data_IF_106946862794
#
_entry.id   IF_106946862794
#
_cell.length_a   1.000
_cell.length_b   1.000
_cell.length_c   1.000
_cell.angle_alpha   90.00
_cell.angle_beta   90.00
_cell.angle_gamma   90.00
#
_symmetry.space_group_name_H-M   'P 1'
#
loop_
_entity.id
_entity.type
_entity.pdbx_description
1 polymer ?
#
# COMPACT_ATOMS: atom_id res chain seq x y z
N UNK A 1 -21.71 34.72 53.01
CA UNK A 1 -22.60 34.89 51.86
C UNK A 1 -21.93 33.99 50.47
N UNK A 2 -22.59 33.11 50.19
CA UNK A 2 -21.98 32.34 49.53
C UNK A 2 -21.91 33.33 48.31
N UNK A 3 -21.39 33.04 47.02
CA UNK A 3 -20.82 33.29 45.78
C UNK A 3 -22.22 33.43 44.75
N UNK A 4 -22.42 34.14 43.88
CA UNK A 4 -23.17 34.09 42.62
C UNK A 4 -23.12 32.97 42.25
N UNK A 5 -21.56 32.55 42.03
CA UNK A 5 -21.19 31.27 41.22
C UNK A 5 -21.57 30.05 42.09
N UNK A 6 -21.48 29.84 43.55
CA UNK A 6 -21.76 28.48 44.15
C UNK A 6 -23.37 28.45 44.15
N UNK A 7 -24.36 29.64 44.30
CA UNK A 7 -25.81 29.09 44.02
C UNK A 7 -25.74 29.01 42.70
N UNK A 8 -25.57 29.77 41.71
CA UNK A 8 -25.91 28.52 40.51
C UNK A 8 -25.44 27.40 40.39
N UNK A 9 -24.02 27.09 40.56
CA UNK A 9 -23.66 25.23 40.98
C UNK A 9 -24.81 24.51 41.54
N UNK A 10 -25.09 25.02 42.57
CA UNK A 10 -26.22 24.50 43.50
C UNK A 10 -27.31 24.02 42.97
N UNK A 11 -27.44 24.93 41.93
CA UNK A 11 -29.30 25.34 41.23
C UNK A 11 -28.86 24.36 40.21
N UNK A 12 -27.65 24.35 39.03
CA UNK A 12 -27.39 23.23 38.27
C UNK A 12 -27.29 21.75 38.77
N UNK A 13 -26.94 21.67 40.16
CA UNK A 13 -26.42 19.94 40.47
C UNK A 13 -27.96 19.71 40.53
N UNK A 14 -29.03 20.68 41.64
CA UNK A 14 -30.34 20.35 41.77
C UNK A 14 -31.46 20.07 40.30
N UNK A 15 -30.96 20.74 39.33
CA UNK A 15 -31.65 20.26 37.76
C UNK A 15 -30.91 19.19 37.68
N UNK A 16 -30.00 18.82 37.69
CA UNK A 16 -29.09 17.51 37.37
C UNK A 16 -29.69 16.17 38.11
N UNK A 17 -30.05 16.48 39.48
CA UNK A 17 -30.61 15.44 40.16
C UNK A 17 -31.77 15.70 40.19
N UNK A 18 -32.68 16.49 39.80
CA UNK A 18 -34.07 16.35 40.02
C UNK A 18 -35.11 15.01 39.21
N UNK A 19 -35.25 13.83 39.89
CA UNK A 19 -35.81 12.72 39.74
C UNK A 19 -36.90 12.71 38.83
N UNK A 20 -37.76 13.84 38.58
CA UNK A 20 -38.72 13.66 37.85
C UNK A 20 -38.63 13.11 35.81
N UNK A 21 -37.86 13.25 35.53
CA UNK A 21 -37.29 12.91 34.38
C UNK A 21 -36.03 11.84 33.94
N UNK A 22 -36.25 11.35 34.79
CA UNK A 22 -35.15 9.91 34.81
C UNK A 22 -36.51 8.87 34.06
N UNK A 23 -37.54 8.83 33.75
CA UNK A 23 -38.16 7.95 32.80
C UNK A 23 -38.13 7.99 31.43
N UNK A 24 -37.96 9.71 31.20
CA UNK A 24 -38.13 10.20 29.83
C UNK A 24 -36.72 10.32 29.14
N UNK A 25 -35.77 10.64 30.14
CA UNK A 25 -34.27 10.60 29.57
C UNK A 25 -33.65 9.25 29.77
N UNK A 26 -33.85 8.14 30.39
CA UNK A 26 -33.67 7.13 30.62
C UNK A 26 -32.82 6.26 28.95
N UNK A 27 -34.30 6.52 27.94
CA UNK A 27 -34.28 5.70 26.44
C UNK A 27 -32.74 6.68 25.81
N UNK A 28 -32.95 8.12 26.01
CA UNK A 28 -32.02 8.75 25.10
C UNK A 28 -30.59 8.45 25.48
N UNK A 29 -30.39 8.31 27.13
CA UNK A 29 -29.23 7.55 28.32
C UNK A 29 -28.82 6.53 27.66
N UNK A 30 -29.92 5.33 27.55
CA UNK A 30 -28.92 4.17 26.88
C UNK A 30 -28.88 4.17 25.40
N UNK A 31 -29.56 5.03 24.88
CA UNK A 31 -29.40 4.28 23.58
C UNK A 31 -27.60 5.67 23.02
N UNK A 32 -27.81 6.41 23.76
CA UNK A 32 -26.44 7.58 23.70
C UNK A 32 -25.16 6.54 24.30
N UNK A 33 -25.21 5.75 25.31
CA UNK A 33 -24.54 4.87 26.05
C UNK A 33 -24.42 3.87 24.84
N UNK A 34 -25.12 3.05 23.77
CA UNK A 34 -25.13 2.08 23.16
C UNK A 34 -24.39 2.37 21.97
N UNK A 35 -24.78 3.96 21.63
CA UNK A 35 -23.83 4.34 20.76
C UNK A 35 -22.42 4.47 20.49
N UNK A 36 -22.22 4.91 21.68
CA UNK A 36 -20.69 5.37 22.66
C UNK A 36 -19.76 4.17 22.73
N UNK A 37 -21.02 2.81 22.97
CA UNK A 37 -19.80 1.33 23.32
C UNK A 37 -19.74 1.26 21.85
N UNK A 38 -20.95 1.60 21.00
CA UNK A 38 -20.84 0.83 19.30
C UNK A 38 -19.32 1.30 18.78
N UNK A 39 -19.40 3.00 18.96
CA UNK A 39 -17.77 3.74 18.37
C UNK A 39 -16.81 2.96 18.77
N UNK A 40 -16.70 2.80 20.33
CA UNK A 40 -15.37 2.13 20.97
C UNK A 40 -14.98 1.27 20.10
N UNK A 41 -16.23 0.57 20.30
CA UNK A 41 -15.54 -0.79 20.08
C UNK A 41 -15.24 -1.10 18.19
N UNK A 42 -16.01 -0.71 17.62
CA UNK A 42 -15.66 0.20 16.02
C UNK A 42 -13.82 0.32 15.88
N UNK A 43 -13.75 1.52 16.62
CA UNK A 43 -12.32 2.01 16.29
C UNK A 43 -11.34 1.30 16.93
N UNK A 44 -11.72 0.42 18.49
CA UNK A 44 -10.93 -0.61 18.66
C UNK A 44 -10.54 -1.61 17.86
N UNK A 45 -11.46 -2.55 16.85
CA UNK A 45 -11.79 -3.27 15.99
C UNK A 45 -10.53 -2.85 14.69
N UNK A 46 -11.41 -1.82 14.16
CA UNK A 46 -10.62 -1.16 13.11
C UNK A 46 -8.94 -0.73 13.00
N UNK A 47 -8.53 0.00 14.51
CA UNK A 47 -7.23 -0.13 14.66
C UNK A 47 -6.39 -1.48 14.80
N UNK A 48 -7.53 -2.25 15.31
CA UNK A 48 -6.70 -4.08 15.49
C UNK A 48 -6.41 -4.27 14.06
N UNK A 49 -7.23 -4.03 13.38
CA UNK A 49 -7.01 -4.81 12.19
C UNK A 49 -5.86 -4.11 11.27
N UNK A 50 -6.14 -2.98 11.31
CA UNK A 50 -5.02 -1.92 10.76
C UNK A 50 -3.88 -2.20 10.98
N UNK A 51 -3.26 -2.42 12.27
CA UNK A 51 -2.20 -3.02 12.76
C UNK A 51 -1.81 -4.53 12.05
N UNK A 52 -2.65 -5.47 12.21
CA UNK A 52 -2.25 -6.47 11.71
C UNK A 52 -1.84 -6.17 9.82
N UNK A 53 -2.57 -5.75 9.48
CA UNK A 53 -2.43 -4.80 8.18
C UNK A 53 -0.70 -4.46 7.67
N UNK A 54 -0.62 -3.61 8.99
CA UNK A 54 0.57 -3.38 8.68
C UNK A 54 1.68 -4.47 9.11
N UNK A 55 1.39 -5.15 9.85
CA UNK A 55 2.28 -6.08 10.05
C UNK A 55 2.82 -7.29 8.63
N UNK A 56 1.84 -7.42 8.12
CA UNK A 56 2.18 -8.17 6.68
C UNK A 56 2.88 -7.42 5.71
N UNK A 57 2.31 -6.44 5.75
CA UNK A 57 3.29 -5.45 4.91
C UNK A 57 4.50 -4.66 4.77
N UNK A 58 4.91 -5.37 6.21
CA UNK A 58 6.39 -4.83 7.01
C UNK A 58 7.36 -5.77 6.68
N UNK A 59 6.60 -7.62 6.15
CA UNK A 59 7.74 -8.17 6.09
C UNK A 59 8.67 -8.33 5.22
N UNK A 60 8.05 -7.67 4.21
CA UNK A 60 9.32 -7.85 2.84
C UNK A 60 9.73 -9.05 2.33
N UNK A 61 11.36 -8.99 2.59
CA UNK A 61 11.72 -10.10 2.04
C UNK A 61 11.71 -11.26 3.38
N UNK A 62 10.98 -11.46 4.68
CA UNK A 62 10.56 -12.29 5.97
C UNK A 62 9.48 -12.32 5.97
N UNK A 63 8.45 -12.11 4.94
CA UNK A 63 7.07 -12.94 4.59
C UNK A 63 7.84 -14.34 4.85
N UNK A 64 6.53 -15.14 5.49
CA UNK A 64 6.97 -16.91 5.78
C UNK A 64 5.66 -17.31 5.28
N UNK A 65 5.21 -18.87 5.17
CA UNK A 65 4.36 -19.50 4.93
C UNK A 65 3.76 -19.11 6.23
N UNK A 66 3.93 -19.27 7.50
CA UNK A 66 3.08 -19.38 8.72
C UNK A 66 2.72 -18.03 8.57
N UNK A 67 3.22 -16.82 8.32
CA UNK A 67 2.33 -15.07 7.89
C UNK A 67 1.50 -15.54 7.10
N UNK A 68 1.34 -16.43 5.85
CA UNK A 68 0.42 -16.32 4.99
C UNK A 68 -0.94 -17.22 5.79
N UNK A 69 -0.40 -18.59 6.39
CA UNK A 69 -1.27 -19.06 7.18
C UNK A 69 -2.23 -18.59 7.76
N UNK A 70 -1.42 -17.83 8.69
CA UNK A 70 -2.13 -16.86 10.02
C UNK A 70 -2.86 -15.96 9.62
N UNK A 71 -2.84 -15.18 8.31
CA UNK A 71 -3.05 -14.51 7.89
C UNK A 71 -4.68 -14.67 7.22
N UNK A 72 -5.07 -15.73 6.69
CA UNK A 72 -5.63 -16.39 6.41
C UNK A 72 -6.84 -16.99 7.57
N UNK A 73 -6.31 -17.24 8.73
CA UNK A 73 -6.89 -17.90 9.44
C UNK A 73 -7.89 -17.07 10.12
N UNK A 74 -6.76 -15.19 10.13
CA UNK A 74 -7.29 -14.28 11.19
C UNK A 74 -8.54 -13.40 9.57
N UNK A 75 -8.88 -14.23 9.01
CA UNK A 75 -9.76 -13.39 7.62
C UNK A 75 -8.66 -12.35 6.63
N UNK A 76 -7.60 -11.78 6.68
CA UNK A 76 -6.78 -10.67 6.00
C UNK A 76 -6.62 -11.27 4.94
N UNK A 77 -7.25 -10.21 4.21
CA UNK A 77 -7.32 -9.54 2.68
C UNK A 77 -5.78 -9.73 2.31
N UNK A 78 -5.35 -10.54 2.04
CA UNK A 78 -3.56 -10.26 1.19
C UNK A 78 -4.05 -9.81 -0.05
N UNK A 79 -5.03 -9.43 -0.95
CA UNK A 79 -5.28 -9.13 -2.15
C UNK A 79 -5.11 -7.97 -2.11
N UNK A 80 -5.47 -7.14 -1.00
CA UNK A 80 -6.40 -5.64 -0.92
C UNK A 80 -5.65 -5.55 0.46
N UNK A 81 -4.10 -4.83 1.03
CA UNK A 81 -3.70 -4.00 2.18
C UNK A 81 -3.44 -3.02 1.89
N UNK A 82 -3.60 -2.54 3.44
CA UNK A 82 -3.80 -0.86 3.82
C UNK A 82 -4.44 0.42 2.77
N UNK A 83 -4.27 0.95 3.30
CA UNK A 83 -5.22 2.20 2.73
C UNK A 83 -5.43 2.36 1.40
N UNK A 84 -4.02 2.02 0.60
CA UNK A 84 -3.88 2.11 -0.84
C UNK A 84 -4.69 0.85 -1.38
N UNK A 85 -5.19 -0.18 -0.96
CA UNK A 85 -5.51 -1.49 -1.70
C UNK A 85 -4.74 -1.85 -2.11
N UNK A 86 -3.42 -2.34 -2.05
CA UNK A 86 -2.36 -2.72 -3.18
C UNK A 86 -2.20 -4.82 -2.44
N UNK A 87 -2.01 -5.26 -3.57
CA UNK A 87 -2.00 -6.65 -3.10
C UNK A 87 -0.79 -7.15 -2.62
N UNK A 88 0.04 -8.08 -1.62
CA UNK A 88 0.63 -8.13 -0.88
C UNK A 88 1.83 -8.45 -1.67
N UNK A 89 1.72 -8.62 -3.18
CA UNK A 89 3.12 -8.89 -3.82
C UNK A 89 3.68 -7.71 -4.08
N UNK A 90 2.63 -6.28 -4.25
CA UNK A 90 3.25 -4.94 -4.35
C UNK A 90 3.94 -4.87 -3.45
N UNK A 91 4.29 -4.91 -1.85
CA UNK A 91 4.64 -4.95 -1.02
C UNK A 91 5.83 -5.60 -0.77
N UNK A 92 5.89 -6.66 -1.07
CA UNK A 92 7.19 -7.42 -1.17
C UNK A 92 8.45 -7.04 -2.80
N UNK A 93 7.74 -6.24 -3.37
CA UNK A 93 8.74 -5.73 -4.37
C UNK A 93 9.76 -4.87 -3.88
N UNK A 94 9.49 -4.60 -2.71
CA UNK A 94 11.05 -3.78 -2.10
C UNK A 94 12.26 -4.92 -1.90
N UNK A 95 11.95 -6.07 -1.62
CA UNK A 95 12.98 -7.00 -1.59
C UNK A 95 13.19 -8.01 -2.83
N UNK A 96 13.93 -8.75 -3.02
CA UNK A 96 13.86 -9.85 -3.90
C UNK A 96 12.98 -10.48 -4.32
N UNK A 97 11.70 -11.24 -4.92
CA UNK A 97 10.62 -11.83 -4.41
C UNK A 97 11.38 -13.11 -3.96
N UNK A 98 10.85 -13.63 -3.35
CA UNK A 98 10.97 -15.76 -2.37
C UNK A 98 10.03 -16.53 -3.47
N UNK A 99 10.83 -16.73 -4.59
CA UNK A 99 9.68 -17.95 -5.60
C UNK A 99 9.34 -18.87 -4.55
N UNK A 100 9.71 -19.40 -4.02
CA UNK A 100 8.62 -20.54 -2.46
C UNK A 100 7.46 -19.37 -2.30
N UNK A 101 7.21 -18.43 -1.67
CA UNK A 101 6.28 -17.80 -1.11
C UNK A 101 5.35 -17.44 -2.28
N UNK A 102 6.00 -17.05 -3.20
CA UNK A 102 4.79 -16.68 -4.38
C UNK A 102 4.00 -17.51 -4.73
N UNK A 103 4.86 -18.86 -5.14
CA UNK A 103 4.24 -19.97 -5.39
C UNK A 103 3.08 -20.70 -4.43
N UNK A 104 3.44 -20.50 -2.61
CA UNK A 104 2.56 -20.90 -2.24
C UNK A 104 1.16 -19.50 -1.85
N UNK A 105 1.77 -18.20 -2.13
CA UNK A 105 0.47 -17.39 -2.11
C UNK A 105 -0.86 -18.09 -3.35
N UNK A 106 -0.04 -18.90 -4.28
CA UNK A 106 -0.87 -18.54 -5.59
C UNK A 106 -1.88 -20.11 -5.27
N UNK A 107 -0.67 -21.09 -4.74
CA UNK A 107 -1.30 -22.30 -4.42
C UNK A 107 -2.21 -22.50 -3.06
N UNK A 108 -2.37 -20.97 -2.69
CA UNK A 108 -4.04 -21.25 -1.70
C UNK A 108 -4.39 -20.71 -1.91
N UNK A 109 -4.93 -20.29 -3.59
CA UNK A 109 -5.72 -19.73 -4.30
C UNK A 109 -5.60 -17.90 -4.06
N UNK A 110 -4.62 -17.63 -3.58
CA UNK A 110 -4.52 -16.31 -3.72
C UNK A 110 -4.51 -15.08 -5.28
N UNK A 111 -5.49 -14.98 -5.58
CA UNK A 111 -5.22 -14.55 -7.23
C UNK A 111 -4.31 -13.11 -7.77
N UNK A 112 -3.21 -14.04 -8.01
CA UNK A 112 -1.56 -13.06 -7.98
C UNK A 112 -1.72 -11.54 -9.38
N UNK A 113 -2.88 -12.43 -9.94
CA UNK A 113 -3.51 -11.29 -11.28
C UNK A 113 -4.50 -10.14 -10.66
N UNK A 114 -4.84 -10.13 -9.79
CA UNK A 114 -5.97 -9.25 -8.97
C UNK A 114 -5.78 -7.36 -9.72
N UNK A 115 -6.69 -7.05 -10.18
CA UNK A 115 -6.88 -5.73 -10.64
C UNK A 115 -7.20 -4.80 -9.10
N UNK A 116 -6.11 -3.75 -8.85
CA UNK A 116 -6.77 -3.15 -7.63
C UNK A 116 -8.05 -1.78 -8.18
N UNK A 117 -8.10 -1.18 -7.53
CA UNK A 117 -9.67 -0.19 -7.54
C UNK A 117 -9.54 0.65 -8.80
N UNK A 118 -7.83 0.96 -9.67
CA UNK A 118 -8.04 2.26 -10.62
C UNK A 118 -7.84 0.92 -12.02
N UNK A 119 -8.28 -0.35 -11.42
CA UNK A 119 -8.20 -1.53 -12.74
C UNK A 119 -6.57 -1.96 -13.32
N UNK A 120 -5.54 -1.68 -12.34
CA UNK A 120 -4.23 -2.17 -12.40
C UNK A 120 -4.03 -3.27 -12.28
N UNK A 121 -2.79 -3.87 -12.67
CA UNK A 121 -2.19 -5.12 -12.00
C UNK A 121 -0.87 -4.68 -10.92
N UNK A 122 0.25 -5.48 -10.37
CA UNK A 122 0.82 -5.18 -9.26
C UNK A 122 2.05 -5.00 -9.90
N UNK A 123 2.25 -5.56 -11.32
CA UNK A 123 3.55 -4.99 -12.39
C UNK A 123 2.99 -3.57 -12.44
N UNK A 124 1.59 -3.02 -12.92
CA UNK A 124 1.41 -1.48 -12.67
C UNK A 124 2.09 -0.67 -11.98
N UNK A 125 1.30 -1.12 -11.14
CA UNK A 125 1.74 -0.28 -9.53
C UNK A 125 3.29 0.12 -8.99
N UNK A 126 3.75 -1.40 -9.68
CA UNK A 126 5.35 -0.79 -8.96
C UNK A 126 6.04 0.03 -9.83
N UNK A 127 5.56 0.32 -11.31
CA UNK A 127 6.43 0.92 -12.25
C UNK A 127 5.66 2.07 -12.24
N UNK A 128 4.36 2.75 -11.54
CA UNK A 128 3.90 3.89 -11.28
C UNK A 128 4.13 4.97 -10.23
N UNK A 129 4.56 3.96 -8.95
CA UNK A 129 3.71 4.07 -7.70
C UNK A 129 5.28 4.02 -6.51
N UNK A 130 5.47 2.67 -6.89
CA UNK A 130 6.50 2.10 -6.20
C UNK A 130 7.47 2.62 -5.44
N UNK A 131 8.06 3.53 -4.94
CA UNK A 131 9.22 4.34 -4.43
C UNK A 131 10.09 3.09 -3.73
N UNK A 132 11.76 3.34 -4.70
CA UNK A 132 12.52 2.56 -4.41
C UNK A 132 13.61 3.19 -4.22
N UNK A 133 14.48 2.32 -3.10
CA UNK A 133 15.84 3.51 -2.77
C UNK A 133 16.38 2.71 -4.04
N UNK A 134 17.83 3.41 -4.12
CA UNK A 134 18.67 2.99 -5.16
C UNK A 134 19.30 1.70 -5.45
N UNK A 135 19.41 0.65 -3.81
CA UNK A 135 19.89 -0.65 -3.15
C UNK A 135 18.82 -1.35 -4.24
N UNK A 136 17.64 -0.80 -4.16
CA UNK A 136 16.56 -2.11 -4.60
C UNK A 136 16.65 -1.64 -6.23
N UNK A 137 16.23 -0.86 -7.06
CA UNK A 137 16.84 -0.51 -8.04
C UNK A 137 17.63 -1.43 -8.87
N UNK A 138 18.55 -0.84 -8.13
CA UNK A 138 20.16 -1.79 -8.81
C UNK A 138 19.86 -3.46 -8.79
N UNK A 139 19.43 -3.94 -7.07
CA UNK A 139 19.81 -5.36 -7.26
C UNK A 139 18.67 -6.33 -7.42
N UNK A 140 17.34 -6.11 -7.15
CA UNK A 140 16.42 -6.63 -6.98
C UNK A 140 15.34 -6.48 -7.85
N UNK A 141 15.34 -4.91 -8.47
CA UNK A 141 14.21 -4.65 -9.48
C UNK A 141 14.00 -5.19 -10.85
N UNK A 142 14.92 -5.41 -11.50
CA UNK A 142 15.62 -5.96 -12.85
C UNK A 142 14.31 -7.68 -12.46
N UNK A 143 15.29 -8.11 -11.35
CA UNK A 143 14.77 -9.52 -11.34
C UNK A 143 13.18 -9.99 -10.93
N UNK A 144 12.56 -8.59 -9.82
CA UNK A 144 11.53 -8.67 -9.66
C UNK A 144 10.28 -8.73 -11.11
N UNK A 145 10.76 -7.86 -11.58
CA UNK A 145 9.66 -7.58 -12.92
C UNK A 145 9.67 -8.89 -13.74
N UNK A 146 11.47 -9.61 -13.92
CA UNK A 146 11.00 -10.63 -14.47
C UNK A 146 9.98 -11.81 -14.33
N UNK A 147 10.34 -11.85 -12.72
CA UNK A 147 9.19 -12.84 -11.60
C UNK A 147 7.67 -12.29 -11.99
N UNK A 148 7.47 -11.00 -12.49
CA UNK A 148 5.74 -10.68 -12.51
C UNK A 148 5.64 -11.17 -13.89
N UNK A 149 6.54 -10.93 -14.87
CA UNK A 149 6.39 -11.11 -16.05
C UNK A 149 5.63 -12.66 -16.58
N UNK A 150 6.63 -13.83 -15.82
CA UNK A 150 6.96 -15.08 -15.90
C UNK A 150 5.54 -15.39 -14.98
N UNK A 151 5.11 -14.41 -14.07
CA UNK A 151 3.63 -14.97 -13.46
C UNK A 151 2.43 -14.91 -14.59
N UNK A 152 2.73 -13.84 -16.11
CA UNK A 152 1.70 -13.90 -16.78
C UNK A 152 1.40 -12.13 -16.65
N UNK A 153 2.16 -11.25 -15.78
CA UNK A 153 1.49 -9.89 -15.64
C UNK A 153 1.84 -9.13 -16.86
N UNK A 154 1.09 -8.31 -17.55
CA UNK A 154 1.63 -7.42 -18.57
C UNK A 154 1.00 -5.79 -17.96
N UNK A 155 1.81 -5.30 -19.05
CA UNK A 155 1.18 -3.78 -18.54
C UNK A 155 0.72 -2.80 -19.97
N UNK A 156 -0.52 -2.75 -19.75
CA UNK A 156 -1.32 -2.33 -20.37
C UNK A 156 -0.74 -1.37 -21.59
N UNK A 157 -1.16 -1.04 -22.46
CA UNK A 157 -1.29 -0.08 -23.49
C UNK A 157 -1.26 1.85 -22.81
N UNK A 158 -2.54 1.47 -22.03
CA UNK A 158 -3.13 2.99 -21.75
C UNK A 158 -1.87 3.54 -20.64
N UNK A 159 -1.55 1.83 -19.42
CA UNK A 159 -0.39 2.18 -18.51
C UNK A 159 0.67 2.79 -19.03
N UNK A 160 1.57 2.48 -19.99
CA UNK A 160 2.10 2.59 -20.92
C UNK A 160 2.17 4.36 -21.01
N UNK A 161 1.38 4.93 -21.86
CA UNK A 161 0.85 5.86 -21.68
C UNK A 161 1.16 6.91 -21.46
N UNK A 162 0.11 6.32 -19.82
CA UNK A 162 0.73 7.48 -18.42
C UNK A 162 2.20 7.28 -17.94
N UNK A 163 2.58 6.37 -18.03
CA UNK A 163 4.42 5.94 -17.79
C UNK A 163 5.03 6.87 -18.57
N UNK A 164 4.65 6.99 -19.71
CA UNK A 164 5.17 7.27 -20.76
C UNK A 164 5.37 9.21 -20.38
N UNK A 165 4.09 9.69 -20.12
CA UNK A 165 3.96 11.63 -19.95
C UNK A 165 4.59 11.36 -18.48
N UNK A 166 4.26 10.70 -17.72
CA UNK A 166 4.99 10.83 -16.10
C UNK A 166 6.69 11.13 -16.39
N UNK A 167 7.31 10.17 -17.38
CA UNK A 167 8.93 10.22 -17.78
C UNK A 167 9.20 11.31 -18.27
N UNK A 168 8.24 11.93 -19.36
CA UNK A 168 8.32 13.19 -20.02
C UNK A 168 8.13 14.41 -19.37
N UNK A 169 7.82 14.38 -17.76
CA UNK A 169 7.52 15.39 -17.02
C UNK A 169 8.71 15.19 -15.82
N UNK A 170 9.21 14.44 -16.08
CA UNK A 170 10.90 14.75 -15.46
C UNK A 170 10.69 13.52 -14.05
N UNK A 171 9.72 12.14 -14.17
CA UNK A 171 10.12 11.89 -13.20
C UNK A 171 11.04 10.43 -13.34
N UNK A 172 12.11 11.18 -13.34
CA UNK A 172 13.50 9.71 -13.77
C UNK A 172 13.66 8.49 -13.42
N UNK A 173 12.50 7.98 -11.88
CA UNK A 173 12.89 6.72 -11.44
C UNK A 173 11.84 6.10 -12.38
N UNK A 174 10.75 6.38 -13.07
CA UNK A 174 9.85 6.26 -13.66
C UNK A 174 9.97 5.96 -14.76
N UNK A 175 11.16 6.65 -15.11
CA UNK A 175 11.36 6.71 -16.98
C UNK A 175 13.29 4.99 -16.48
N UNK A 176 13.63 5.04 -15.77
CA UNK A 176 14.63 3.88 -15.43
C UNK A 176 13.39 2.61 -14.96
N UNK A 177 12.54 2.87 -13.89
CA UNK A 177 11.37 0.96 -13.80
C UNK A 177 11.54 0.93 -15.49
N UNK A 178 10.21 2.09 -16.49
CA UNK A 178 9.90 1.92 -17.31
C UNK A 178 11.22 1.18 -18.61
N UNK A 179 12.22 1.47 -18.70
CA UNK A 179 13.57 0.78 -18.95
C UNK A 179 13.88 -0.35 -18.58
N UNK A 180 13.95 -0.75 -17.32
CA UNK A 180 14.36 -1.83 -17.37
C UNK A 180 13.05 -2.95 -17.50
N UNK A 181 11.80 -2.48 -17.29
CA UNK A 181 10.39 -3.20 -18.03
C UNK A 181 10.87 -3.81 -19.67
N UNK A 182 10.96 -2.58 -20.03
CA UNK A 182 11.60 -3.02 -21.71
C UNK A 182 12.75 -3.89 -22.21
N UNK A 183 13.26 -4.01 -21.20
CA UNK A 183 14.68 -4.99 -20.92
C UNK A 183 14.12 -6.05 -20.77
N UNK A 184 13.35 -6.34 -20.15
CA UNK A 184 13.06 -7.66 -19.40
C UNK A 184 11.44 -8.83 -21.02
N UNK A 185 10.90 -7.35 -21.13
CA UNK A 185 10.54 -7.94 -22.64
C UNK A 185 11.26 -7.60 -23.94
N UNK A 186 12.31 -7.87 -24.13
CA UNK A 186 13.24 -8.00 -25.03
C UNK A 186 12.83 -6.65 -25.77
N UNK A 187 12.51 -5.19 -25.39
CA UNK A 187 12.33 -4.06 -26.37
C UNK A 187 13.42 -3.16 -26.28
N UNK A 188 14.74 -3.53 -26.65
CA UNK A 188 15.96 -3.21 -26.35
C UNK A 188 16.19 -1.77 -27.19
N UNK A 189 15.32 -1.04 -28.29
CA UNK A 189 15.29 -0.06 -28.44
C UNK A 189 14.50 0.85 -27.62
N UNK A 190 13.38 0.23 -27.41
CA UNK A 190 12.77 1.40 -26.21
C UNK A 190 13.26 1.06 -24.55
N UNK A 191 14.03 0.15 -24.21
CA UNK A 191 14.94 0.39 -22.81
C UNK A 191 15.95 1.09 -23.47
N UNK A 192 16.86 1.28 -24.18
CA UNK A 192 17.92 2.19 -24.49
C UNK A 192 17.64 3.64 -24.16
N UNK A 193 15.71 3.57 -25.31
CA UNK A 193 15.60 5.41 -25.61
C UNK A 193 15.17 5.78 -23.63
N UNK A 194 14.31 5.36 -23.02
CA UNK A 194 14.00 5.43 -21.91
C UNK A 194 15.16 5.43 -20.64
N UNK A 195 16.24 4.75 -20.71
CA UNK A 195 17.31 4.82 -19.82
C UNK A 195 18.21 5.76 -20.08
N UNK A 196 18.51 6.45 -21.22
CA UNK A 196 18.78 7.90 -21.94
C UNK A 196 17.64 9.25 -21.38
N UNK A 197 16.85 8.86 -21.17
CA UNK A 197 15.96 10.08 -20.53
C UNK A 197 15.61 10.15 -19.21
N UNK A 198 16.00 8.87 -18.09
CA UNK A 198 16.58 8.74 -16.91
C UNK A 198 17.54 9.68 -16.54
N UNK A 199 18.71 9.71 -17.56
CA UNK A 199 20.00 10.55 -17.50
C UNK A 199 19.85 11.99 -17.61
N UNK A 200 18.51 12.82 -18.02
CA UNK A 200 18.33 14.26 -18.40
C UNK A 200 17.80 14.65 -16.87
N UNK A 201 19.08 15.90 -17.13
CA UNK A 201 18.86 16.41 -15.26
C UNK A 201 19.38 16.09 -14.73
N UNK A 202 20.56 16.17 -14.57
CA UNK A 202 21.44 16.16 -13.09
C UNK A 202 21.68 16.65 -11.80
N UNK A 203 20.50 16.00 -11.14
CA UNK A 203 21.05 15.98 -9.78
C UNK A 203 20.63 14.62 -9.24
N UNK A 204 20.04 13.68 -9.69
CA UNK A 204 20.10 12.13 -8.94
C UNK A 204 21.37 11.26 -10.07
N UNK A 205 22.64 11.77 -9.51
CA UNK A 205 23.52 10.72 -10.19
C UNK A 205 23.84 9.52 -10.11
N UNK A 206 22.34 8.75 -9.40
CA UNK A 206 22.61 7.49 -9.03
C UNK A 206 21.67 6.69 -9.97
N UNK A 207 20.46 7.47 -10.38
CA UNK A 207 19.49 6.91 -11.58
C UNK A 207 20.10 6.39 -12.92
N UNK A 208 20.64 7.64 -13.21
CA UNK A 208 21.86 7.75 -14.55
C UNK A 208 22.62 6.99 -14.26
N UNK A 209 23.64 6.42 -12.98
CA UNK A 209 24.42 5.58 -13.34
C UNK A 209 23.88 4.34 -13.05
N UNK A 210 22.66 3.28 -12.51
CA UNK A 210 21.90 2.19 -12.95
C UNK A 210 22.10 2.29 -14.30
N UNK A 211 21.27 3.37 -14.93
CA UNK A 211 20.53 3.35 -16.52
C UNK A 211 21.79 3.27 -17.30
N UNK A 212 23.16 3.47 -16.81
CA UNK A 212 24.32 3.44 -18.11
C UNK A 212 24.89 1.73 -17.29
N UNK A 213 25.30 1.00 -16.18
CA UNK A 213 25.33 -0.06 -15.78
C UNK A 213 24.83 -1.30 -16.33
N UNK A 214 23.03 -1.15 -16.28
CA UNK A 214 22.61 -2.13 -16.68
C UNK A 214 21.63 -2.38 -17.97
N UNK A 215 22.03 -1.32 -18.60
CA UNK A 215 20.78 -0.91 -19.92
C UNK A 215 21.48 0.00 -21.13
N UNK A 216 22.47 0.46 -20.76
CA UNK A 216 23.27 1.56 -22.19
C UNK A 216 24.82 0.84 -21.88
N UNK A 217 25.33 0.18 -21.33
CA UNK A 217 25.99 -0.92 -21.44
C UNK A 217 25.91 -1.80 -22.51
N UNK A 218 26.75 -2.13 -23.80
CA UNK A 218 26.29 -2.44 -25.19
C UNK A 218 26.29 -4.02 -24.27
#
# INVERSE_FOLDING_TARGET
MDNQTQKNAKTLLRILTEDKFKRQRAPYVIAFGALVLGTITYLFFSSSYDNKESYYISRESKLSIKDIDQAQKEGINLEALGDDKRHIVYHLAKSQYNLTILKYLKDTGIDLLLLDQEGKNTLERIILSLKLSEFNLENHYYGNISVLLSLGMKVSDDTIKEISKLCQNGALDTCLKMAFYFKAIDRKEHAKSYAKRSCYSSKDYYICKIASNYILKD
#
